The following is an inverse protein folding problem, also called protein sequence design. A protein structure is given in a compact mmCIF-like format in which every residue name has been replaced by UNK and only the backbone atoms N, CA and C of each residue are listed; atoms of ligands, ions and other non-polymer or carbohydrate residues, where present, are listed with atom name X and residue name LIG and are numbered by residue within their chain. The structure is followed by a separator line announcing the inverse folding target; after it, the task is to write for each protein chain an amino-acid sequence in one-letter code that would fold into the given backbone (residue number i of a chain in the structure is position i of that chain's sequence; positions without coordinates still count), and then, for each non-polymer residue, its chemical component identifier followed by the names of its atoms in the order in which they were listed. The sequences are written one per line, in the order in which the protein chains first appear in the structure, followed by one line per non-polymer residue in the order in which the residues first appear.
data_IF_380181195046
#
_entry.id   IF_380181195046
#
_cell.length_a   1.000
_cell.length_b   1.000
_cell.length_c   1.000
_cell.angle_alpha   90.00
_cell.angle_beta   90.00
_cell.angle_gamma   90.00
#
_symmetry.space_group_name_H-M   'P 1'
#
loop_
_entity.id
_entity.type
_entity.pdbx_description
1 polymer ?
#
# COMPACT_ATOMS: atom_id res chain seq x y z
N UNK A 1 -14.20 8.38 4.53
CA UNK A 1 -12.90 8.17 3.72
C UNK A 1 -11.92 7.25 3.99
N UNK A 2 -11.55 6.96 2.91
CA UNK A 2 -10.41 5.49 2.83
C UNK A 2 -8.80 6.07 2.99
N UNK A 3 -8.29 5.87 3.78
CA UNK A 3 -6.51 6.46 3.55
C UNK A 3 -5.52 5.31 3.28
N UNK A 4 -5.05 5.48 2.60
CA UNK A 4 -4.11 4.36 2.10
C UNK A 4 -3.14 4.24 2.73
N UNK A 5 -2.10 3.26 3.21
CA UNK A 5 -1.32 3.56 4.43
C UNK A 5 -0.32 2.92 3.58
N UNK A 6 1.44 2.97 4.12
CA UNK A 6 2.28 2.20 3.80
C UNK A 6 3.37 2.21 4.83
N UNK A 7 4.00 1.17 5.31
CA UNK A 7 5.33 1.19 5.72
C UNK A 7 6.47 1.40 5.51
N UNK A 8 6.60 1.71 3.95
CA UNK A 8 8.00 0.85 2.79
C UNK A 8 7.98 2.77 2.62
N UNK A 9 9.27 2.89 2.92
CA UNK A 9 9.68 4.16 2.55
C UNK A 9 11.07 4.43 1.38
N UNK A 10 11.55 3.08 1.70
CA UNK A 10 12.47 3.27 0.73
C UNK A 10 11.85 3.17 -0.52
N UNK A 11 12.97 3.73 -1.67
CA UNK A 11 12.19 3.87 -3.24
C UNK A 11 13.39 3.58 -3.67
N UNK A 12 13.21 2.46 -4.85
CA UNK A 12 14.52 2.14 -5.85
C UNK A 12 14.46 2.89 -7.18
N UNK A 13 15.26 3.95 -7.60
CA UNK A 13 14.98 4.93 -8.81
C UNK A 13 15.09 3.72 -10.16
N UNK A 14 16.08 2.76 -10.11
CA UNK A 14 15.97 1.70 -10.93
C UNK A 14 14.85 1.39 -11.30
N UNK A 15 13.94 0.95 -10.29
CA UNK A 15 12.56 0.12 -10.44
C UNK A 15 11.77 1.09 -10.97
N UNK A 16 11.40 2.38 -10.09
CA UNK A 16 10.85 3.36 -10.66
C UNK A 16 10.28 3.42 -12.29
N UNK A 17 12.06 3.61 -12.56
CA UNK A 17 12.41 3.85 -13.97
C UNK A 17 11.76 2.71 -14.41
N UNK A 18 11.51 1.11 -14.37
CA UNK A 18 11.57 0.45 -15.27
C UNK A 18 10.28 0.49 -15.29
N UNK A 19 9.10 0.55 -14.16
CA UNK A 19 7.59 0.47 -14.09
C UNK A 19 6.96 1.51 -15.23
N UNK A 20 7.71 2.54 -14.95
CA UNK A 20 7.39 3.91 -16.57
C UNK A 20 7.68 3.08 -17.86
N UNK A 21 8.89 2.88 -18.02
CA UNK A 21 8.66 2.08 -19.31
C UNK A 21 7.85 0.67 -19.46
N UNK A 22 7.35 -0.17 -18.77
CA UNK A 22 6.60 -0.83 -18.80
C UNK A 22 5.14 -0.63 -18.38
N UNK A 23 4.72 0.95 -18.11
CA UNK A 23 3.25 1.51 -17.98
C UNK A 23 2.75 1.02 -16.91
N UNK A 24 3.45 0.24 -15.93
CA UNK A 24 2.92 -0.31 -14.49
C UNK A 24 2.76 0.11 -13.58
N UNK A 25 1.10 0.69 -14.04
CA UNK A 25 0.90 1.42 -12.72
C UNK A 25 0.39 1.15 -11.61
N UNK A 26 0.08 -0.41 -11.55
CA UNK A 26 -0.91 -1.09 -10.83
C UNK A 26 -0.49 -1.04 -9.02
N UNK A 27 -1.32 -0.81 -8.34
CA UNK A 27 -1.30 -0.64 -6.62
C UNK A 27 -2.15 -1.49 -6.45
N UNK A 28 -1.90 -2.55 -5.48
CA UNK A 28 -2.74 -3.68 -5.07
C UNK A 28 -2.71 -2.86 -3.77
N UNK A 29 -3.89 -3.41 -2.96
CA UNK A 29 -4.81 -2.79 -1.61
C UNK A 29 -4.63 -4.65 -1.07
N UNK A 30 -4.82 -3.87 0.54
CA UNK A 30 -5.47 -4.27 0.90
C UNK A 30 -7.36 -4.43 1.20
N UNK A 31 -8.27 -5.56 1.98
CA UNK A 31 -9.42 -4.60 2.14
C UNK A 31 -9.52 -3.42 2.97
N UNK A 32 -10.52 -2.99 3.00
CA UNK A 32 -10.69 -1.73 3.67
C UNK A 32 -10.86 -2.21 5.55
N UNK A 33 -10.36 -1.91 6.67
CA UNK A 33 -10.62 -1.84 7.76
C UNK A 33 -10.06 -0.88 8.60
N UNK A 34 -10.95 -0.84 9.63
CA UNK A 34 -11.18 0.07 10.80
C UNK A 34 -10.46 0.45 11.63
N UNK A 35 -9.98 1.44 12.37
CA UNK A 35 -8.88 1.61 13.60
C UNK A 35 -9.64 2.96 14.07
N UNK A 36 -10.06 3.12 15.28
CA UNK A 36 -10.73 4.14 16.17
C UNK A 36 -11.83 4.71 15.12
N UNK A 37 -12.61 4.17 14.31
CA UNK A 37 -13.51 4.55 13.50
C UNK A 37 -13.23 5.39 12.15
N UNK A 38 -11.81 5.47 11.72
CA UNK A 38 -10.96 5.65 10.25
C UNK A 38 -10.61 4.09 9.39
N UNK A 39 -10.78 4.69 8.42
CA UNK A 39 -10.94 3.38 7.25
C UNK A 39 -9.25 3.56 6.55
N UNK A 40 -8.95 2.54 6.62
CA UNK A 40 -7.34 2.07 6.19
C UNK A 40 -7.57 0.90 5.24
N UNK A 41 -6.97 1.43 3.82
CA UNK A 41 -6.36 0.04 3.25
C UNK A 41 -4.63 -0.03 3.43
N UNK A 42 -4.03 -0.90 3.29
CA UNK A 42 -2.59 -1.16 3.06
C UNK A 42 -2.28 -1.73 1.70
N UNK A 43 -1.20 -0.62 1.23
CA UNK A 43 -0.50 -1.09 -0.42
C UNK A 43 0.35 -2.29 0.32
N UNK A 44 -0.51 -3.02 -0.54
CA UNK A 44 0.34 -4.77 -0.64
C UNK A 44 0.67 -4.94 -1.31
N UNK A 45 1.09 -4.23 -2.24
CA UNK A 45 1.89 -4.29 -3.58
C UNK A 45 1.53 -3.46 -4.46
N UNK A 46 2.95 -3.32 -5.51
CA UNK A 46 3.24 -1.90 -5.96
C UNK A 46 3.36 -0.59 -5.78
N UNK A 47 4.47 -0.79 -4.69
CA UNK A 47 5.02 0.89 -4.12
C UNK A 47 5.39 1.58 -4.90
N UNK A 48 6.55 0.69 -5.91
CA UNK A 48 7.08 0.98 -7.07
C UNK A 48 6.47 2.08 -8.26
N UNK A 49 5.50 1.08 -8.40
CA UNK A 49 4.49 1.47 -9.28
C UNK A 49 3.39 2.99 -9.05
N UNK A 50 3.01 3.10 -7.61
CA UNK A 50 2.81 4.06 -7.55
C UNK A 50 3.83 5.08 -7.55
N UNK A 51 4.65 5.23 -7.05
CA UNK A 51 6.18 6.52 -7.20
C UNK A 51 5.85 6.61 -9.01
N UNK A 52 5.87 5.84 -9.54
CA UNK A 52 6.02 5.61 -11.04
C UNK A 52 5.20 6.52 -11.76
N UNK A 53 3.43 6.72 -11.24
CA UNK A 53 2.25 6.74 -11.42
C UNK A 53 2.35 8.60 -11.21
N UNK A 54 3.13 9.04 -9.65
CA UNK A 54 3.06 9.98 -9.56
C UNK A 54 3.87 10.64 -9.86
N UNK A 55 5.34 10.06 -10.96
CA UNK A 55 6.01 10.86 -11.88
C UNK A 55 5.82 11.10 -12.86
N UNK A 56 4.51 10.45 -13.77
CA UNK A 56 4.63 10.69 -14.61
C UNK A 56 3.59 11.65 -14.87
N UNK A 57 3.24 11.67 -13.97
CA UNK A 57 1.06 12.53 -13.02
C UNK A 57 0.08 12.09 -14.11
N UNK A 58 -0.30 10.42 -13.93
CA UNK A 58 -1.21 9.78 -14.21
C UNK A 58 -1.60 9.10 -12.89
N UNK A 59 -3.05 8.66 -12.62
CA UNK A 59 -3.62 8.25 -11.49
C UNK A 59 -2.89 6.30 -11.38
N UNK A 60 -2.84 6.10 -10.24
CA UNK A 60 -2.71 4.54 -10.01
C UNK A 60 -3.73 3.62 -10.71
N UNK A 61 -3.62 2.84 -11.18
CA UNK A 61 -4.87 1.41 -11.32
C UNK A 61 -4.92 0.80 -9.66
N UNK A 62 -5.98 1.00 -9.25
CA UNK A 62 -6.03 -0.36 -8.07
C UNK A 62 -6.74 -1.28 -7.86
N UNK A 63 -6.54 -2.38 -7.34
CA UNK A 63 -7.14 -3.40 -7.53
C UNK A 63 -6.88 -4.00 -5.73
N UNK A 64 -8.06 -4.33 -4.84
CA UNK A 64 -8.13 -4.88 -3.56
C UNK A 64 -8.00 -6.36 -3.72
N UNK A 65 -6.69 -7.11 -3.12
CA UNK A 65 -6.42 -8.24 -3.35
C UNK A 65 -7.18 -9.27 -2.17
N UNK A 66 -7.78 -10.22 -2.20
CA UNK A 66 -9.02 -11.10 -1.36
C UNK A 66 -7.64 -11.98 -0.79
N UNK A 67 -8.57 -12.53 -0.05
CA UNK A 67 -7.97 -13.51 1.11
C UNK A 67 -7.05 -14.65 0.26
N UNK A 68 -7.73 -15.52 -0.50
CA UNK A 68 -7.05 -16.47 -1.05
C UNK A 68 -6.12 -16.31 -2.42
N UNK A 69 -5.70 -14.80 -2.86
CA UNK A 69 -4.97 -14.00 -3.03
C UNK A 69 -3.47 -14.12 -2.55
N UNK A 70 -3.90 -13.66 -1.19
CA UNK A 70 -2.80 -13.04 -0.30
C UNK A 70 -2.96 -13.58 1.28
N UNK A 71 -2.62 -14.68 1.66
CA UNK A 71 -3.01 -15.17 2.94
C UNK A 71 -2.66 -14.18 4.77
N UNK A 72 -2.37 -13.49 4.15
CA UNK A 72 -1.95 -12.17 5.42
C UNK A 72 -2.69 -11.51 5.58
N UNK A 73 -4.09 -11.29 4.55
CA UNK A 73 -5.47 -10.77 4.50
C UNK A 73 -6.28 -11.41 5.68
N UNK A 74 -6.34 -12.93 5.39
CA UNK A 74 -6.49 -13.67 6.57
C UNK A 74 -6.52 -12.76 8.36
N UNK A 75 -5.38 -12.93 8.21
CA UNK A 75 -4.86 -11.84 9.64
C UNK A 75 -6.19 -10.88 9.97
N UNK A 76 -6.83 -10.28 9.16
CA UNK A 76 -7.72 -8.87 9.51
C UNK A 76 -8.94 -9.72 10.23
N UNK A 77 -9.03 -10.78 9.97
CA UNK A 77 -10.30 -11.33 10.25
C UNK A 77 -10.10 -12.01 12.02
N UNK A 78 -8.45 -11.45 12.80
CA UNK A 78 -8.34 -12.30 13.85
C UNK A 78 -7.87 -10.79 14.55
N UNK A 79 -6.91 -10.26 13.93
CA UNK A 79 -6.44 -9.28 14.57
C UNK A 79 -5.75 -8.44 13.42
N UNK A 80 -5.87 -6.88 13.44
CA UNK A 80 -5.54 -6.30 13.08
C UNK A 80 -4.12 -5.47 12.97
N UNK A 81 -3.55 -5.63 14.70
CA UNK A 81 -2.26 -5.52 14.86
C UNK A 81 -1.12 -6.41 14.35
N UNK A 82 -1.55 -7.91 14.37
CA UNK A 82 -0.67 -9.06 13.73
C UNK A 82 -1.16 -8.93 12.32
N UNK A 83 -2.09 -8.33 11.17
CA UNK A 83 -1.84 -8.11 10.03
C UNK A 83 -0.88 -6.53 9.78
N UNK A 84 -0.74 -5.61 10.71
CA UNK A 84 -0.16 -4.67 10.40
C UNK A 84 1.68 -4.91 10.23
N UNK A 85 1.50 -6.11 11.73
CA UNK A 85 3.07 -6.66 12.10
C UNK A 85 3.50 -7.31 10.58
N UNK A 86 2.83 -7.94 9.68
CA UNK A 86 2.97 -9.01 8.98
C UNK A 86 3.13 -8.25 7.52
N UNK A 87 2.67 -7.33 7.41
CA UNK A 87 2.73 -6.01 6.51
C UNK A 87 3.56 -5.18 6.66
N UNK A 88 4.59 -4.75 7.47
CA UNK A 88 5.48 -4.23 7.75
C UNK A 88 7.01 -4.05 7.21
N UNK A 89 7.39 -3.22 6.77
CA UNK A 89 8.29 -3.08 5.77
C UNK A 89 9.85 -2.60 6.68
N UNK A 90 9.45 -0.99 6.17
CA UNK A 90 10.95 -0.88 7.04
C UNK A 90 11.11 0.81 7.71
N UNK A 91 9.75 1.53 8.12
CA UNK A 91 9.39 2.74 8.77
C UNK A 91 7.96 2.62 9.49
N UNK A 92 7.90 3.30 10.05
CA UNK A 92 6.53 3.71 10.56
C UNK A 92 5.42 4.24 9.30
N UNK A 93 3.90 3.49 9.97
CA UNK A 93 2.95 3.77 9.08
C UNK A 93 2.79 5.07 8.76
N UNK A 94 2.01 5.40 7.21
CA UNK A 94 2.40 7.09 7.14
C UNK A 94 0.97 6.21 5.81
N UNK A 95 0.41 8.00 5.55
CA UNK A 95 -0.45 7.98 4.70
C UNK A 95 0.48 8.21 3.33
N UNK A 96 0.21 7.16 2.24
CA UNK A 96 0.75 7.52 1.34
C UNK A 96 0.85 8.87 0.17
N UNK A 97 -0.12 9.12 0.51
CA UNK A 97 -0.56 10.56 -0.38
C UNK A 97 0.13 11.65 0.26
N UNK A 98 0.51 11.85 1.35
CA UNK A 98 0.45 13.32 1.94
C UNK A 98 2.16 12.97 2.70
N UNK A 99 2.91 11.49 3.22
CA UNK A 99 3.97 11.15 3.51
C UNK A 99 3.66 11.42 5.45
N UNK A 100 2.91 11.41 5.83
CA UNK A 100 2.58 12.19 7.16
C UNK A 100 2.74 10.94 7.90
N UNK A 101 3.22 10.38 9.27
CA UNK A 101 3.38 9.57 9.72
C UNK A 101 1.68 9.59 10.44
N UNK A 102 1.34 8.02 10.79
CA UNK A 102 -0.25 7.87 11.47
C UNK A 102 0.18 7.43 12.68
N UNK A 103 1.45 6.15 12.89
CA UNK A 103 1.58 5.19 13.90
C UNK A 103 3.13 5.35 14.04
#
# INVERSE_FOLDING_TARGET
MTTLISSQRFVDEEIVAQKIADQDFEVQLSPVFEIDREEYQVIMDGHHSYHAALEVGVEPTYYEQTASENDRINLLNKDVDLFLEACYHDDDWYDIKTGITIW
#
